data_IF_625431129624
#
_entry.id   IF_625431129624
#
_cell.length_a   1.000
_cell.length_b   1.000
_cell.length_c   1.000
_cell.angle_alpha   90.00
_cell.angle_beta   90.00
_cell.angle_gamma   90.00
#
_symmetry.space_group_name_H-M   'P 1'
#
loop_
_entity.id
_entity.type
_entity.pdbx_description
1 polymer ?
#
# COMPACT_ATOMS: atom_id res chain seq x y z
N UNK A 1 57.50 5.53 15.52
CA UNK A 1 56.57 4.30 15.39
C UNK A 1 55.75 4.11 16.36
N UNK A 2 54.78 3.95 16.37
CA UNK A 2 53.47 4.50 15.49
C UNK A 2 52.60 5.22 16.08
N UNK A 3 51.60 5.92 15.35
CA UNK A 3 50.53 6.44 15.63
C UNK A 3 49.19 5.63 16.28
N UNK A 4 48.79 5.98 17.72
CA UNK A 4 47.40 5.49 17.56
C UNK A 4 45.84 5.84 16.94
N UNK A 5 45.55 4.98 15.66
CA UNK A 5 44.06 5.98 15.48
C UNK A 5 43.47 5.15 16.48
N UNK A 6 42.61 5.66 17.17
CA UNK A 6 41.28 4.93 17.46
C UNK A 6 40.19 5.50 16.47
N UNK A 7 40.37 4.29 15.90
CA UNK A 7 38.30 4.51 15.10
C UNK A 7 37.14 3.99 15.85
N UNK A 8 36.45 5.25 16.31
CA UNK A 8 35.21 4.68 16.60
C UNK A 8 34.44 4.05 15.96
N UNK A 9 34.10 2.94 15.78
CA UNK A 9 33.41 2.25 14.45
C UNK A 9 32.04 2.83 15.41
N UNK A 10 31.23 3.29 14.34
CA UNK A 10 29.18 3.61 14.93
C UNK A 10 28.79 2.72 14.19
N UNK A 11 28.12 1.61 15.41
CA UNK A 11 26.88 0.58 15.11
C UNK A 11 25.82 1.52 14.76
N UNK A 12 25.51 1.90 14.09
CA UNK A 12 24.10 2.31 13.79
C UNK A 12 23.29 1.02 13.89
N UNK A 13 22.46 0.35 14.76
CA UNK A 13 21.80 -0.66 15.35
C UNK A 13 20.70 -0.23 15.38
N UNK A 14 20.16 -0.47 13.57
CA UNK A 14 18.56 0.29 13.82
C UNK A 14 18.10 -0.06 12.29
N UNK A 15 18.00 -1.42 12.10
CA UNK A 15 17.41 -1.84 10.67
C UNK A 15 17.22 -3.59 11.16
N UNK A 16 15.64 -3.64 11.73
CA UNK A 16 15.08 -4.97 10.91
C UNK A 16 14.16 -5.41 11.92
N UNK A 17 13.02 -4.70 11.91
CA UNK A 17 11.73 -4.27 12.17
C UNK A 17 10.32 -3.93 11.59
N UNK A 18 10.96 -3.89 9.55
CA UNK A 18 9.56 -3.45 9.35
C UNK A 18 9.19 -4.50 8.61
N UNK A 19 9.78 -5.62 8.10
CA UNK A 19 9.28 -6.13 7.04
C UNK A 19 7.96 -7.21 7.25
N UNK A 20 7.65 -7.21 8.39
CA UNK A 20 6.21 -7.94 8.57
C UNK A 20 4.98 -7.25 8.56
N UNK A 21 4.70 -5.82 8.40
CA UNK A 21 3.71 -5.26 8.70
C UNK A 21 2.72 -5.47 7.69
N UNK A 22 1.60 -6.17 8.41
CA UNK A 22 -0.07 -6.26 7.37
C UNK A 22 -0.78 -5.50 7.67
N UNK A 23 -1.96 -5.23 6.97
CA UNK A 23 -2.57 -4.35 7.05
C UNK A 23 -4.08 -5.57 7.79
N UNK A 24 -4.64 -4.73 8.73
CA UNK A 24 -5.60 -5.70 9.24
C UNK A 24 -6.79 -6.05 9.19
N UNK A 25 -7.87 -6.74 9.07
CA UNK A 25 -8.88 -7.06 8.55
C UNK A 25 -10.13 -5.48 8.27
N UNK A 26 -10.14 -5.30 9.40
CA UNK A 26 -10.81 -3.75 9.81
C UNK A 26 -10.14 -2.78 8.39
N UNK A 27 -8.87 -2.60 8.16
CA UNK A 27 -8.48 -2.11 7.32
C UNK A 27 -8.87 -2.63 5.44
N UNK A 28 -9.13 -3.78 5.47
CA UNK A 28 -9.39 -4.11 4.10
C UNK A 28 -10.54 -4.59 4.11
N UNK A 29 -11.56 -4.43 4.99
CA UNK A 29 -12.70 -4.06 5.04
C UNK A 29 -12.74 -3.18 4.75
N UNK A 30 -12.16 -1.89 5.09
CA UNK A 30 -12.44 -0.39 4.85
C UNK A 30 -12.22 -0.20 3.89
N UNK A 31 -11.06 -0.57 3.32
CA UNK A 31 -10.82 -0.31 1.34
C UNK A 31 -11.53 -0.96 0.44
N UNK A 32 -11.93 -2.37 1.12
CA UNK A 32 -13.20 -2.83 -0.12
C UNK A 32 -14.75 -1.96 -0.02
N UNK A 33 -15.02 -1.68 1.29
CA UNK A 33 -15.99 -0.95 1.45
C UNK A 33 -16.07 0.14 0.25
N UNK A 34 -15.07 1.25 0.49
CA UNK A 34 -14.83 2.29 -0.66
C UNK A 34 -14.77 2.40 -1.64
N UNK A 35 -13.73 0.92 -2.23
CA UNK A 35 -13.67 0.60 -3.82
C UNK A 35 -14.88 0.29 -4.20
N UNK A 36 -15.41 -0.77 -3.63
CA UNK A 36 -16.21 -1.06 -4.00
C UNK A 36 -17.95 -1.37 -3.82
N UNK A 37 -18.21 -1.01 -3.04
CA UNK A 37 -19.37 -0.97 -2.10
C UNK A 37 -19.49 -2.28 -1.56
N UNK A 38 -18.66 -3.14 -1.12
CA UNK A 38 -18.43 -4.58 -0.83
C UNK A 38 -18.69 -5.19 -1.75
N UNK A 39 -18.08 -5.01 -2.72
CA UNK A 39 -17.83 -6.05 -4.05
C UNK A 39 -19.13 -6.31 -5.07
N UNK A 40 -19.98 -4.97 -4.83
CA UNK A 40 -21.54 -4.35 -5.47
C UNK A 40 -20.85 -3.64 -6.86
N UNK A 41 -19.66 -3.02 -6.92
CA UNK A 41 -19.08 -2.38 -7.87
C UNK A 41 -18.04 -2.72 -8.47
N UNK A 42 -17.71 -3.75 -8.94
CA UNK A 42 -16.48 -4.33 -9.16
C UNK A 42 -15.29 -3.99 -10.68
N UNK A 43 -16.04 -3.00 -11.63
CA UNK A 43 -15.22 -2.48 -12.40
C UNK A 43 -15.65 -0.73 -12.21
N UNK A 44 -14.44 -0.21 -12.10
CA UNK A 44 -13.93 1.15 -12.00
C UNK A 44 -12.75 1.42 -12.55
N UNK A 45 -12.89 3.03 -12.92
CA UNK A 45 -11.71 3.68 -13.71
C UNK A 45 -11.89 3.42 -15.40
N UNK A 46 -13.12 3.13 -15.66
CA UNK A 46 -13.33 2.92 -17.54
C UNK A 46 -12.98 1.56 -17.31
N UNK A 47 -12.80 0.52 -16.57
CA UNK A 47 -12.38 -0.74 -16.61
C UNK A 47 -10.67 -0.69 -16.42
N UNK A 48 -10.15 -0.01 -15.85
CA UNK A 48 -8.74 -0.04 -15.66
C UNK A 48 -8.59 -0.39 -14.26
N UNK A 49 -9.35 -0.54 -13.37
CA UNK A 49 -9.41 -1.07 -11.87
C UNK A 49 -10.61 -1.83 -11.75
N UNK A 50 -9.93 -3.40 -11.54
CA UNK A 50 -11.00 -4.65 -11.15
C UNK A 50 -11.03 -4.93 -10.15
N UNK A 51 -12.36 -6.36 -10.30
CA UNK A 51 -12.11 -6.94 -8.63
C UNK A 51 -13.04 -6.48 -7.48
N UNK A 52 -13.14 -6.69 -6.46
CA UNK A 52 -13.35 -5.95 -4.96
C UNK A 52 -12.70 -5.21 -4.11
N UNK A 53 -11.48 -4.71 -4.82
CA UNK A 53 -10.38 -4.08 -4.35
C UNK A 53 -9.67 -3.05 -4.68
N UNK A 54 -10.51 -3.26 -6.23
CA UNK A 54 -10.15 -2.10 -7.77
C UNK A 54 -8.97 -2.09 -7.95
N UNK A 55 -8.49 -3.19 -8.11
CA UNK A 55 -7.00 -3.11 -8.51
C UNK A 55 -6.25 -3.00 -9.47
N UNK A 56 -5.71 -2.21 -10.21
CA UNK A 56 -5.05 -1.98 -11.42
C UNK A 56 -4.21 -3.47 -12.26
N UNK A 57 -3.93 -3.73 -13.30
CA UNK A 57 -3.08 -4.44 -13.78
C UNK A 57 -1.68 -4.46 -13.48
N UNK A 58 -1.13 -2.48 -13.15
CA UNK A 58 -0.30 -2.34 -12.63
C UNK A 58 0.46 -2.85 -11.57
N UNK A 59 -0.56 -2.21 -10.33
CA UNK A 59 -0.41 -2.41 -9.04
C UNK A 59 -0.50 -4.04 -9.29
N UNK A 60 -1.20 -4.83 -9.71
CA UNK A 60 -0.67 -6.12 -9.78
C UNK A 60 0.17 -6.66 -10.03
N UNK A 61 1.14 -5.89 -11.16
CA UNK A 61 2.64 -6.90 -11.73
C UNK A 61 3.56 -5.89 -10.39
N UNK A 62 3.15 -5.34 -9.65
CA UNK A 62 3.99 -4.68 -8.85
C UNK A 62 4.55 -5.49 -7.60
N UNK A 63 2.96 -6.35 -7.30
CA UNK A 63 2.72 -7.04 -6.15
C UNK A 63 3.26 -8.53 -6.83
N UNK A 64 3.54 -8.72 -8.09
CA UNK A 64 3.37 -10.01 -8.53
C UNK A 64 5.07 -10.06 -8.97
N UNK A 65 5.78 -8.98 -8.44
CA UNK A 65 7.30 -8.59 -8.42
C UNK A 65 8.13 -9.04 -7.31
N UNK A 66 7.42 -8.14 -6.28
CA UNK A 66 7.47 -8.25 -5.19
C UNK A 66 7.16 -9.83 -4.33
N UNK A 67 5.99 -9.98 -4.35
CA UNK A 67 5.57 -11.34 -4.19
C UNK A 67 6.81 -12.63 -4.98
N UNK A 68 6.88 -12.59 -6.10
CA UNK A 68 8.61 -13.35 -6.64
C UNK A 68 9.66 -13.59 -5.75
N UNK A 69 10.31 -12.09 -5.68
CA UNK A 69 11.57 -11.90 -4.90
C UNK A 69 11.38 -12.81 -2.96
N UNK A 70 9.91 -13.32 -2.98
CA UNK A 70 10.53 -13.58 -1.60
C UNK A 70 9.75 -14.81 -1.99
N UNK A 71 9.59 -15.69 -2.98
CA UNK A 71 8.98 -17.32 -3.50
C UNK A 71 7.88 -17.28 -2.68
N UNK A 72 6.72 -16.47 -3.02
CA UNK A 72 5.32 -16.17 -2.90
C UNK A 72 4.90 -16.78 -4.47
N UNK A 73 3.72 -17.36 -4.23
CA UNK A 73 2.93 -18.12 -5.42
C UNK A 73 2.60 -16.78 -6.12
N UNK A 74 2.58 -16.16 -7.29
CA UNK A 74 2.05 -15.28 -7.91
C UNK A 74 0.52 -16.00 -8.77
N UNK A 75 -0.30 -14.87 -9.36
CA UNK A 75 -1.49 -15.29 -9.87
C UNK A 75 -2.01 -14.31 -11.19
N UNK A 76 -1.96 -14.73 -12.18
CA UNK A 76 -2.34 -13.70 -13.61
C UNK A 76 -3.27 -12.66 -13.19
N UNK A 77 -3.45 -11.34 -13.74
CA UNK A 77 -4.34 -10.36 -13.20
C UNK A 77 -5.79 -10.59 -13.92
N UNK A 78 -5.89 -11.40 -15.42
CA UNK A 78 -7.05 -11.13 -16.00
C UNK A 78 -7.99 -12.94 -15.69
N UNK A 79 -7.01 -13.60 -14.89
CA UNK A 79 -7.52 -14.75 -14.27
C UNK A 79 -8.52 -14.57 -13.02
N UNK A 80 -8.01 -13.91 -12.18
CA UNK A 80 -7.78 -13.93 -10.34
C UNK A 80 -7.96 -12.59 -10.22
N UNK A 81 -8.18 -10.87 -10.73
CA UNK A 81 -8.45 -9.72 -9.84
C UNK A 81 -9.82 -10.09 -9.79
N UNK A 82 -11.01 -11.17 -10.05
CA UNK A 82 -12.29 -10.77 -9.40
C UNK A 82 -12.40 -12.10 -7.97
N UNK A 83 -11.43 -13.00 -8.27
CA UNK A 83 -11.08 -13.95 -7.25
C UNK A 83 -10.74 -13.40 -5.76
N UNK A 84 -12.17 -13.02 -5.03
CA UNK A 84 -12.21 -12.77 -3.82
C UNK A 84 -10.89 -12.89 -3.22
N UNK A 85 -10.69 -13.94 -2.56
CA UNK A 85 -9.50 -14.64 -1.24
C UNK A 85 -8.08 -14.14 -2.56
N UNK A 86 -7.70 -14.09 -3.68
CA UNK A 86 -6.22 -13.65 -4.26
C UNK A 86 -6.31 -11.87 -4.69
N UNK A 87 -7.74 -11.07 -4.84
CA UNK A 87 -7.45 -9.98 -4.93
C UNK A 87 -7.92 -9.48 -3.51
N UNK A 88 -7.62 -9.96 -2.41
CA UNK A 88 -7.61 -9.77 -0.80
C UNK A 88 -6.55 -9.64 -0.59
N UNK A 89 -5.61 -10.77 -0.90
CA UNK A 89 -4.04 -11.12 -0.24
C UNK A 89 -3.22 -9.99 -1.54
N UNK A 90 -3.30 -9.72 -2.79
CA UNK A 90 -2.87 -9.01 -3.65
C UNK A 90 -3.24 -7.58 -2.93
N UNK A 91 -4.24 -7.08 -2.44
CA UNK A 91 -4.51 -6.02 -2.31
C UNK A 91 -3.61 -6.05 -0.69
N UNK A 92 -3.68 -6.42 0.17
CA UNK A 92 -3.42 -6.53 1.65
C UNK A 92 -1.46 -6.56 1.14
N UNK A 93 -0.30 -7.10 0.12
CA UNK A 93 0.67 -6.93 -0.12
C UNK A 93 0.88 -5.91 -0.50
N UNK A 94 0.02 -5.08 -1.80
CA UNK A 94 0.05 -3.81 -2.05
C UNK A 94 0.40 -2.67 -1.14
N UNK A 95 -0.62 -2.77 -0.08
CA UNK A 95 -1.05 -1.82 1.00
C UNK A 95 0.30 -1.58 1.66
N UNK A 96 1.19 -2.79 1.89
CA UNK A 96 1.89 -2.85 2.46
C UNK A 96 3.23 -2.57 1.83
N UNK A 97 3.41 -3.41 0.11
CA UNK A 97 4.29 -2.28 -0.51
C UNK A 97 4.50 -0.75 0.03
N UNK A 98 3.28 -0.31 -0.56
CA UNK A 98 3.26 1.14 -0.28
C UNK A 98 3.15 1.79 0.74
N UNK A 99 2.97 1.43 2.61
CA UNK A 99 3.47 2.02 3.78
C UNK A 99 5.10 1.69 3.79
N UNK A 100 5.82 0.79 3.26
CA UNK A 100 7.08 0.84 3.14
C UNK A 100 7.63 1.53 2.31
N UNK A 101 7.41 2.21 0.82
CA UNK A 101 7.59 3.14 0.38
C UNK A 101 7.73 4.18 0.57
N UNK A 102 6.19 4.65 1.69
CA UNK A 102 5.94 5.81 2.21
C UNK A 102 6.75 6.02 3.52
N UNK A 103 7.26 4.87 4.02
CA UNK A 103 8.08 5.40 5.19
C UNK A 103 9.39 6.23 4.94
N UNK A 104 9.74 5.47 3.72
CA UNK A 104 11.37 5.86 3.10
C UNK A 104 11.27 7.04 2.69
N UNK A 105 10.17 7.46 2.45
CA UNK A 105 9.94 8.68 1.50
C UNK A 105 9.78 10.06 2.65
N UNK A 106 8.81 9.69 4.11
CA UNK A 106 8.01 10.50 5.15
C UNK A 106 9.21 10.74 6.35
N UNK A 107 10.20 9.85 6.20
CA UNK A 107 10.55 9.33 7.65
C UNK A 107 9.75 9.09 8.40
N UNK A 108 8.72 8.87 8.99
CA UNK A 108 8.20 8.38 10.08
C UNK A 108 7.01 7.71 9.33
N UNK A 109 6.09 6.86 10.42
CA UNK A 109 4.67 6.22 10.00
C UNK A 109 4.25 7.21 9.26
N UNK A 110 3.40 6.30 8.13
CA UNK A 110 2.24 7.20 7.38
C UNK A 110 1.44 6.77 8.12
N UNK A 111 0.00 7.31 8.23
CA UNK A 111 -1.49 7.53 8.48
C UNK A 111 -1.74 6.05 7.45
N UNK A 112 -3.54 5.96 7.71
CA UNK A 112 -3.95 4.70 6.78
C UNK A 112 -4.33 5.40 5.51
N UNK A 113 -4.82 6.95 6.17
CA UNK A 113 -5.09 8.14 5.02
C UNK A 113 -4.33 8.07 4.16
N UNK A 114 -3.14 8.12 4.14
CA UNK A 114 -1.66 8.63 3.66
C UNK A 114 -1.72 7.22 2.51
N UNK A 115 -0.91 6.10 3.15
CA UNK A 115 -1.60 4.27 2.45
C UNK A 115 -2.40 4.49 1.58
N UNK A 116 -3.52 4.31 1.73
CA UNK A 116 -4.76 4.56 1.02
C UNK A 116 -4.46 5.74 -0.38
N UNK A 117 -4.15 7.07 -0.01
CA UNK A 117 -4.10 8.07 -0.97
C UNK A 117 -3.19 7.69 -2.02
N UNK A 118 -1.94 6.83 -1.84
CA UNK A 118 -1.13 6.22 -2.33
C UNK A 118 -1.82 4.75 -3.20
N UNK A 119 -2.63 3.76 -2.48
CA UNK A 119 -3.46 2.97 -3.10
C UNK A 119 -4.30 3.19 -4.83
N UNK A 120 -5.33 4.38 -4.10
CA UNK A 120 -6.22 5.36 -5.01
C UNK A 120 -5.74 5.57 -6.33
N UNK A 121 -4.86 6.67 -5.92
CA UNK A 121 -4.12 7.79 -7.10
C UNK A 121 -2.78 6.97 -7.42
N UNK A 122 -2.06 5.99 -6.95
CA UNK A 122 -0.44 5.68 -7.14
C UNK A 122 0.33 6.33 -6.61
N UNK A 123 1.83 5.76 -5.98
CA UNK A 123 2.58 6.34 -5.66
C UNK A 123 3.18 7.62 -6.36
N UNK A 124 3.17 7.65 -7.78
CA UNK A 124 3.96 8.70 -8.54
C UNK A 124 3.28 9.43 -8.27
N UNK A 125 1.72 9.45 -8.43
CA UNK A 125 0.92 11.05 -8.73
C UNK A 125 0.63 11.45 -6.79
N UNK A 126 0.84 10.49 -6.10
CA UNK A 126 0.98 11.17 -4.64
C UNK A 126 2.10 11.85 -4.11
N UNK A 127 3.29 11.67 -5.25
CA UNK A 127 4.50 11.68 -4.97
C UNK A 127 4.39 13.60 -5.50
N UNK A 128 3.80 13.17 -6.44
CA UNK A 128 3.82 15.00 -7.05
C UNK A 128 2.48 16.31 -6.21
N UNK A 129 1.76 15.34 -5.06
CA UNK A 129 1.46 16.03 -4.13
C UNK A 129 2.18 16.19 -3.06
N UNK A 130 3.51 15.72 -3.06
CA UNK A 130 4.48 16.04 -2.11
C UNK A 130 4.20 14.86 -0.88
N UNK A 131 3.73 13.86 -1.01
CA UNK A 131 2.83 13.10 -0.23
C UNK A 131 2.18 14.31 0.89
N UNK A 132 1.47 14.82 0.60
CA UNK A 132 0.60 15.52 1.74
C UNK A 132 -0.77 15.24 1.26
N UNK A 133 -1.90 14.56 2.26
CA UNK A 133 -3.28 14.66 2.01
C UNK A 133 -3.76 16.02 1.73
N UNK A 134 -3.46 17.07 1.94
CA UNK A 134 -3.65 18.63 1.66
C UNK A 134 -3.76 18.96 0.15
N UNK A 135 -2.87 18.42 -0.93
CA UNK A 135 -2.72 18.32 -2.53
C UNK A 135 -3.20 17.35 -2.66
N UNK A 136 -3.91 16.28 -2.35
CA UNK A 136 -4.42 15.53 -3.08
C UNK A 136 -5.88 15.88 -3.40
N UNK A 137 -6.32 15.22 -4.76
CA UNK A 137 -7.93 16.04 -5.56
C UNK A 137 -9.03 15.38 -4.23
N UNK A 138 -9.96 16.19 -4.06
CA UNK A 138 -11.08 16.38 -3.13
C UNK A 138 -11.42 15.01 -2.96
N UNK A 139 -11.59 13.91 -4.08
CA UNK A 139 -11.99 13.27 -3.90
C UNK A 139 -11.26 11.89 -3.06
N UNK A 140 -10.59 12.10 -3.72
CA UNK A 140 -8.90 11.10 -2.89
C UNK A 140 -9.16 11.31 -1.88
N UNK A 141 -8.97 12.33 -1.51
CA UNK A 141 -8.81 12.60 -0.18
C UNK A 141 -10.03 12.29 0.74
N UNK A 142 -11.27 12.65 0.61
CA UNK A 142 -12.43 11.99 0.99
C UNK A 142 -12.31 10.43 1.29
N UNK A 143 -12.61 9.86 0.45
CA UNK A 143 -11.77 8.51 0.67
C UNK A 143 -10.98 8.26 1.19
N UNK A 144 -9.51 8.74 1.18
CA UNK A 144 -8.91 8.84 1.91
C UNK A 144 -9.04 8.69 3.57
N UNK A 145 -9.94 9.89 4.32
CA UNK A 145 -10.30 9.76 5.28
C UNK A 145 -11.36 8.92 5.89
N UNK A 146 -12.12 9.00 4.42
CA UNK A 146 -13.31 7.57 5.22
C UNK A 146 -12.80 5.96 5.14
N UNK A 147 -11.65 5.66 4.71
CA UNK A 147 -11.03 4.29 4.94
C UNK A 147 -10.06 4.27 6.09
N UNK A 148 -9.89 5.70 6.52
CA UNK A 148 -9.05 5.92 7.72
C UNK A 148 -10.03 5.99 9.63
N UNK A 149 -11.09 6.52 9.29
CA UNK A 149 -12.11 6.31 9.95
C UNK A 149 -12.85 5.26 9.79
N UNK A 150 -12.90 4.63 8.99
CA UNK A 150 -13.77 3.01 9.05
C UNK A 150 -12.72 2.04 9.72
N UNK A 151 -11.58 2.32 9.41
CA UNK A 151 -10.57 0.96 9.80
C UNK A 151 -10.04 1.64 11.66
N UNK A 152 -10.49 2.71 11.84
CA UNK A 152 -10.50 2.30 13.34
C UNK A 152 -11.75 2.60 14.46
N UNK A 153 -12.46 1.89 14.31
CA UNK A 153 -13.73 2.25 14.63
C UNK A 153 -13.28 0.20 15.15
N UNK A 154 -13.48 0.76 16.79
CA UNK A 154 -13.32 -0.45 17.93
C UNK A 154 -14.74 -1.62 17.34
#
# INVERSE_FOLDING_TARGET
MVRHIIAVLFAASALSVEANWRPNEKLLAAVRQIESSNGLMQHGDNGRSLGQFQLSEAAWMDVSAWRKTRGLKTYSYDQHVFHYTISKAYAADYLALLRGELIKKLKRQPSVAEIYAAYNMGLGTFAECDYKLSRVNPTTKKKAHQVQALASRS
#
